data_IF_937214776133
#
_entry.id   IF_937214776133
#
_cell.length_a   1.000
_cell.length_b   1.000
_cell.length_c   1.000
_cell.angle_alpha   90.00
_cell.angle_beta   90.00
_cell.angle_gamma   90.00
#
_symmetry.space_group_name_H-M   'P 1'
#
loop_
_entity.id
_entity.type
_entity.pdbx_description
1 polymer ?
#
# COMPACT_ATOMS: atom_id res chain seq x y z
N UNK A 1 2.18 79.57 -30.81
CA UNK A 1 3.08 78.60 -30.45
C UNK A 1 2.44 77.17 -29.47
N UNK A 2 1.26 77.23 -28.98
CA UNK A 2 0.93 75.63 -29.03
C UNK A 2 0.61 74.45 -30.29
N UNK A 3 0.74 74.89 -31.02
CA UNK A 3 0.02 73.54 -31.73
C UNK A 3 1.64 72.76 -32.68
N UNK A 4 2.55 73.21 -32.28
CA UNK A 4 3.88 72.81 -32.45
C UNK A 4 4.28 71.47 -31.29
N UNK A 5 3.60 71.80 -30.03
CA UNK A 5 3.86 71.13 -29.00
C UNK A 5 3.11 69.40 -28.86
N UNK A 6 1.83 69.73 -29.73
CA UNK A 6 1.12 68.03 -29.56
C UNK A 6 1.49 67.57 -31.06
N UNK A 7 2.35 67.72 -32.02
CA UNK A 7 3.00 67.55 -33.20
C UNK A 7 3.74 66.46 -32.82
N UNK A 8 4.45 67.00 -32.16
CA UNK A 8 5.91 66.29 -31.02
C UNK A 8 5.96 65.46 -30.04
N UNK A 9 4.65 65.81 -29.21
CA UNK A 9 4.05 64.33 -28.29
C UNK A 9 3.44 62.70 -28.92
N UNK A 10 2.88 63.48 -30.32
CA UNK A 10 2.08 62.26 -31.03
C UNK A 10 3.53 61.94 -31.59
N UNK A 11 4.28 62.36 -32.89
CA UNK A 11 5.81 61.58 -33.21
C UNK A 11 6.51 60.89 -31.98
N UNK A 12 6.56 61.21 -30.67
CA UNK A 12 7.16 60.74 -29.65
C UNK A 12 6.13 58.96 -29.19
N UNK A 13 4.94 59.48 -29.20
CA UNK A 13 4.37 58.17 -28.62
C UNK A 13 4.19 57.26 -29.79
N UNK A 14 4.24 57.92 -30.77
CA UNK A 14 4.15 56.72 -32.01
C UNK A 14 5.71 56.04 -32.43
N UNK A 15 6.76 56.59 -31.79
CA UNK A 15 8.01 56.27 -32.14
C UNK A 15 8.12 55.50 -31.03
N UNK A 16 7.55 55.40 -29.70
CA UNK A 16 7.52 54.40 -28.15
C UNK A 16 6.59 53.05 -28.72
N UNK A 17 5.95 53.42 -29.52
CA UNK A 17 5.19 52.15 -29.52
C UNK A 17 5.44 51.11 -30.77
N UNK A 18 6.20 51.85 -31.62
CA UNK A 18 7.03 51.61 -32.72
C UNK A 18 7.96 50.31 -32.31
N UNK A 19 8.49 51.10 -31.11
CA UNK A 19 9.63 50.39 -30.54
C UNK A 19 9.13 49.03 -29.66
N UNK A 20 8.04 49.73 -28.92
CA UNK A 20 7.64 48.42 -28.20
C UNK A 20 7.27 47.40 -28.83
N UNK A 21 6.52 47.53 -29.91
CA UNK A 21 6.05 46.14 -31.35
C UNK A 21 7.42 45.69 -31.88
N UNK A 22 8.61 46.06 -31.99
CA UNK A 22 9.83 45.76 -32.35
C UNK A 22 10.11 44.82 -31.16
N UNK A 23 10.23 45.07 -29.97
CA UNK A 23 10.43 44.60 -28.87
C UNK A 23 9.82 43.50 -28.62
N UNK A 24 8.27 43.32 -28.85
CA UNK A 24 7.32 42.37 -28.60
C UNK A 24 7.62 41.13 -29.73
N UNK A 25 8.25 41.59 -30.85
CA UNK A 25 8.27 40.61 -31.79
C UNK A 25 9.86 39.99 -32.02
N UNK A 26 11.07 40.91 -31.13
CA UNK A 26 11.67 40.33 -31.38
C UNK A 26 11.84 39.41 -30.37
N UNK A 27 11.35 39.68 -29.02
CA UNK A 27 10.90 38.65 -27.77
C UNK A 27 9.90 37.37 -28.50
N UNK A 28 9.21 37.33 -29.17
CA UNK A 28 8.12 36.66 -29.73
C UNK A 28 9.37 35.50 -30.45
N UNK A 29 10.56 35.95 -31.43
CA UNK A 29 10.85 35.25 -32.68
C UNK A 29 12.14 34.87 -31.98
N UNK A 30 12.49 35.33 -30.48
CA UNK A 30 13.54 34.90 -29.51
C UNK A 30 12.59 33.47 -29.13
N UNK A 31 12.24 33.80 -28.27
CA UNK A 31 10.83 32.85 -27.79
C UNK A 31 10.53 31.52 -27.93
N UNK A 32 10.85 31.45 -29.68
CA UNK A 32 10.12 30.73 -30.72
C UNK A 32 11.69 29.86 -31.27
N UNK A 33 12.94 30.53 -31.12
CA UNK A 33 14.13 29.99 -31.80
C UNK A 33 14.83 29.25 -30.41
N UNK A 34 14.22 29.70 -29.30
CA UNK A 34 15.03 28.98 -27.98
C UNK A 34 14.17 27.62 -28.07
N UNK A 35 12.91 27.61 -28.14
CA UNK A 35 11.79 26.32 -27.46
C UNK A 35 12.71 25.08 -28.13
N UNK A 36 12.94 24.10 -27.26
CA UNK A 36 13.60 22.91 -27.23
C UNK A 36 12.49 22.10 -28.47
N UNK A 37 13.38 21.43 -29.02
CA UNK A 37 12.89 20.66 -30.20
C UNK A 37 11.59 19.20 -30.04
N UNK A 38 11.51 18.61 -28.42
CA UNK A 38 11.08 17.85 -27.83
C UNK A 38 9.62 18.29 -27.52
N UNK A 39 9.86 19.52 -26.99
CA UNK A 39 8.52 20.47 -26.43
C UNK A 39 7.63 21.19 -28.21
N UNK A 40 8.59 21.45 -28.98
CA UNK A 40 7.64 21.53 -30.24
C UNK A 40 6.92 19.99 -30.83
N UNK A 41 7.66 18.77 -30.45
CA UNK A 41 7.25 17.55 -31.40
C UNK A 41 5.97 17.05 -30.29
N UNK A 42 5.73 18.02 -29.29
CA UNK A 42 4.59 16.97 -28.50
C UNK A 42 3.22 17.98 -28.21
N UNK A 43 3.51 19.30 -28.74
CA UNK A 43 2.47 20.66 -29.17
C UNK A 43 1.83 19.88 -30.50
N UNK A 44 2.54 19.42 -31.61
CA UNK A 44 2.79 18.74 -32.49
C UNK A 44 2.07 17.63 -32.59
N UNK A 45 1.88 16.51 -31.39
CA UNK A 45 1.11 15.58 -31.49
C UNK A 45 0.55 15.63 -30.85
N UNK A 46 0.18 16.63 -29.79
CA UNK A 46 -1.12 17.13 -29.09
C UNK A 46 -2.15 17.17 -30.41
N UNK A 47 -2.11 18.70 -31.23
CA UNK A 47 -2.31 18.96 -32.21
C UNK A 47 -3.05 18.23 -33.34
N UNK A 48 -2.20 17.05 -33.55
CA UNK A 48 -2.81 16.59 -34.81
C UNK A 48 -4.05 15.41 -33.94
N UNK A 49 -3.62 15.16 -32.78
CA UNK A 49 -4.86 14.07 -31.98
C UNK A 49 -5.94 14.97 -31.95
N UNK A 50 -6.01 15.95 -31.36
CA UNK A 50 -7.25 16.72 -30.93
C UNK A 50 -7.76 17.12 -32.34
N UNK A 51 -7.41 17.13 -33.73
CA UNK A 51 -8.47 17.41 -34.69
C UNK A 51 -8.47 16.65 -35.23
N UNK A 52 -7.47 14.93 -35.30
CA UNK A 52 -8.06 13.40 -36.16
C UNK A 52 -8.22 12.62 -35.45
N UNK A 53 -8.65 12.60 -33.82
CA UNK A 53 -8.81 11.25 -33.66
C UNK A 53 -10.77 11.29 -33.53
N UNK A 54 -11.13 10.19 -33.23
CA UNK A 54 -12.47 9.99 -33.93
C UNK A 54 -13.19 10.71 -32.85
N UNK A 55 -13.34 10.56 -31.75
CA UNK A 55 -13.62 10.96 -30.45
C UNK A 55 -13.23 12.31 -29.97
N UNK A 56 -13.83 12.80 -29.60
CA UNK A 56 -13.51 14.37 -28.46
C UNK A 56 -12.90 14.10 -27.13
N UNK A 57 -11.82 14.43 -27.59
CA UNK A 57 -10.95 14.11 -26.24
C UNK A 57 -10.54 16.16 -25.33
N UNK A 58 -10.70 16.26 -24.39
CA UNK A 58 -10.63 17.66 -23.61
C UNK A 58 -8.98 17.83 -23.84
N UNK A 59 -8.72 18.93 -24.02
CA UNK A 59 -7.14 18.96 -23.84
C UNK A 59 -6.53 18.95 -22.70
N UNK A 60 -7.63 18.82 -21.56
CA UNK A 60 -7.16 18.46 -19.90
C UNK A 60 -7.02 17.50 -19.74
N UNK A 61 -7.63 16.12 -20.36
CA UNK A 61 -7.85 14.44 -20.73
C UNK A 61 -6.70 14.37 -21.13
N UNK A 62 -6.23 15.48 -22.40
CA UNK A 62 -5.20 14.60 -23.08
C UNK A 62 -3.76 14.81 -22.47
N UNK A 63 -3.70 15.93 -21.80
CA UNK A 63 -2.60 15.85 -20.96
C UNK A 63 -2.40 15.22 -20.08
N UNK A 64 -3.43 15.07 -19.20
CA UNK A 64 -3.52 13.61 -18.11
C UNK A 64 -3.15 12.71 -18.66
N UNK A 65 -3.15 12.55 -19.68
CA UNK A 65 -3.29 10.77 -19.81
C UNK A 65 -1.60 10.84 -20.51
N UNK A 66 -0.95 11.97 -21.01
CA UNK A 66 0.36 11.68 -21.60
C UNK A 66 1.58 11.93 -20.67
N UNK A 67 0.70 13.15 -19.41
CA UNK A 67 2.02 12.32 -17.85
C UNK A 67 1.28 10.99 -17.68
N UNK A 68 0.12 10.52 -17.27
CA UNK A 68 0.21 9.52 -16.82
C UNK A 68 0.71 8.23 -17.76
N UNK A 69 1.27 8.48 -19.00
CA UNK A 69 1.81 7.25 -19.85
C UNK A 69 3.10 7.80 -19.42
N UNK A 70 4.24 8.81 -19.30
CA UNK A 70 5.13 9.23 -19.00
C UNK A 70 5.51 8.57 -17.49
N UNK A 71 5.06 9.12 -16.40
CA UNK A 71 5.27 8.30 -15.43
C UNK A 71 5.48 6.94 -15.44
N UNK A 72 4.29 6.19 -16.12
CA UNK A 72 4.08 4.66 -16.86
C UNK A 72 5.50 4.22 -17.08
N UNK A 73 6.39 5.03 -18.06
CA UNK A 73 7.35 4.39 -18.85
C UNK A 73 8.53 4.47 -18.51
N UNK A 74 8.59 4.91 -16.87
CA UNK A 74 9.87 4.95 -16.30
C UNK A 74 9.94 3.67 -15.34
N UNK A 75 9.03 3.11 -14.69
CA UNK A 75 8.96 1.83 -13.77
C UNK A 75 7.62 1.99 -13.43
N UNK A 76 6.97 0.54 -13.17
CA UNK A 76 5.62 0.29 -12.76
C UNK A 76 5.35 1.16 -11.12
N UNK A 77 6.14 1.76 -10.65
CA UNK A 77 6.16 2.36 -9.42
C UNK A 77 5.75 4.20 -9.76
N UNK A 78 6.45 4.50 -10.28
CA UNK A 78 6.38 5.74 -11.18
C UNK A 78 4.29 6.39 -11.23
N UNK A 79 4.07 7.15 -10.46
CA UNK A 79 2.50 7.46 -10.96
C UNK A 79 2.21 9.40 -10.72
N UNK A 80 1.52 9.55 -11.95
CA UNK A 80 0.93 11.08 -11.67
C UNK A 80 -0.55 10.93 -11.22
N UNK A 81 -0.72 11.81 -10.43
CA UNK A 81 -2.36 11.79 -10.44
C UNK A 81 -2.68 13.52 -9.82
N UNK A 82 -3.77 13.61 -11.13
CA UNK A 82 -5.08 14.40 -10.58
C UNK A 82 -4.69 15.37 -9.64
N UNK A 83 -5.24 16.40 -8.90
CA UNK A 83 -5.49 16.89 -7.32
C UNK A 83 -6.75 16.11 -7.01
N UNK A 84 -7.70 15.72 -8.16
CA UNK A 84 -9.08 15.02 -7.25
C UNK A 84 -7.89 13.43 -6.63
N UNK A 85 -7.48 12.77 -7.27
CA UNK A 85 -6.92 11.27 -7.74
C UNK A 85 -5.45 11.68 -6.30
N UNK A 86 -4.77 12.53 -6.17
CA UNK A 86 -3.71 12.62 -5.60
C UNK A 86 -4.82 12.71 -3.95
N UNK A 87 -5.59 13.73 -3.40
CA UNK A 87 -6.38 14.14 -1.96
C UNK A 87 -6.73 12.21 -1.91
N UNK A 88 -7.61 11.82 -2.89
CA UNK A 88 -8.68 10.55 -2.54
C UNK A 88 -7.43 9.29 -2.35
N UNK A 89 -6.35 9.95 -2.90
CA UNK A 89 -4.65 8.65 -2.24
C UNK A 89 -4.34 9.17 -1.15
N UNK A 90 -4.33 10.30 -0.82
CA UNK A 90 -4.22 10.53 0.80
C UNK A 90 -5.59 10.18 1.82
N UNK A 91 -6.54 11.04 1.57
CA UNK A 91 -7.65 9.89 2.22
C UNK A 91 -7.23 8.63 2.45
N UNK A 92 -7.12 7.82 1.44
CA UNK A 92 -6.88 6.17 1.51
C UNK A 92 -5.78 6.25 2.52
N UNK A 93 -4.99 6.39 2.02
CA UNK A 93 -3.68 6.59 2.94
C UNK A 93 -3.55 6.80 4.43
N UNK A 94 -4.61 7.83 4.95
CA UNK A 94 -4.61 8.18 6.33
C UNK A 94 -5.64 6.86 6.60
N UNK A 95 -6.02 6.32 6.54
CA UNK A 95 -7.38 4.64 6.70
C UNK A 95 -8.22 5.52 6.49
N UNK A 96 -9.28 6.52 5.91
CA UNK A 96 -10.05 6.98 5.51
C UNK A 96 -10.55 6.23 4.44
N UNK A 97 -11.89 5.31 4.35
CA UNK A 97 -12.42 4.08 3.43
C UNK A 97 -13.70 4.60 3.17
N UNK A 98 -14.28 4.33 2.17
CA UNK A 98 -15.59 3.55 2.32
C UNK A 98 -16.17 2.97 0.81
N UNK A 99 -17.21 2.56 1.43
CA UNK A 99 -17.35 0.89 0.98
C UNK A 99 -17.88 -0.29 1.92
N UNK A 100 -17.64 -1.61 1.54
CA UNK A 100 -18.23 -2.57 1.98
C UNK A 100 -16.64 -3.11 2.65
N UNK A 101 -15.18 -2.57 1.99
CA UNK A 101 -14.11 -3.12 2.88
C UNK A 101 -13.81 -4.96 2.41
N UNK A 102 -13.97 -4.86 1.19
CA UNK A 102 -13.22 -6.13 0.52
C UNK A 102 -12.37 -6.01 -0.51
N UNK A 103 -11.31 -7.08 -0.40
CA UNK A 103 -11.06 -7.44 -1.73
C UNK A 103 -11.08 -8.87 -2.38
N UNK A 104 -11.54 -8.82 -3.44
CA UNK A 104 -12.25 -9.85 -4.22
C UNK A 104 -11.78 -10.10 -5.34
N UNK A 105 -12.17 -11.26 -6.05
CA UNK A 105 -11.66 -11.70 -7.50
C UNK A 105 -12.58 -12.76 -7.70
N UNK A 106 -13.09 -12.76 -8.94
CA UNK A 106 -13.92 -14.11 -9.54
C UNK A 106 -12.90 -15.08 -10.29
N UNK A 107 -13.45 -16.47 -9.59
CA UNK A 107 -12.98 -17.20 -9.84
C UNK A 107 -14.26 -18.40 -10.86
N UNK A 108 -13.58 -18.71 -12.03
CA UNK A 108 -14.74 -19.45 -12.87
C UNK A 108 -14.98 -20.68 -12.43
N UNK A 109 -15.41 -21.31 -12.85
CA UNK A 109 -15.76 -23.10 -13.27
C UNK A 109 -14.71 -23.63 -13.56
N UNK A 110 -13.93 -24.73 -12.60
CA UNK A 110 -12.96 -25.57 -13.20
C UNK A 110 -11.88 -24.97 -12.98
N UNK A 111 -11.35 -23.43 -12.12
CA UNK A 111 -10.58 -23.09 -12.16
C UNK A 111 -9.83 -22.86 -10.89
N UNK A 112 -10.86 -23.64 -9.87
CA UNK A 112 -10.26 -23.53 -8.33
C UNK A 112 -10.00 -25.43 -7.82
N UNK A 113 -8.69 -25.32 -7.25
CA UNK A 113 -8.45 -26.80 -7.03
C UNK A 113 -9.66 -27.80 -6.28
N UNK A 114 -10.71 -26.66 -5.69
CA UNK A 114 -12.05 -27.57 -4.99
C UNK A 114 -13.08 -26.80 -5.49
N UNK A 115 -13.10 -27.13 -6.81
CA UNK A 115 -14.05 -26.60 -7.90
C UNK A 115 -14.80 -25.68 -7.48
N UNK A 116 -14.85 -24.67 -6.64
CA UNK A 116 -15.85 -23.84 -6.08
C UNK A 116 -15.57 -22.67 -7.29
N UNK A 117 -16.13 -21.71 -7.56
CA UNK A 117 -16.54 -20.60 -8.57
C UNK A 117 -17.60 -19.55 -7.73
N UNK A 118 -17.17 -18.79 -8.16
CA UNK A 118 -17.95 -17.32 -7.70
C UNK A 118 -16.89 -16.37 -7.13
N UNK A 119 -17.29 -15.23 -6.61
CA UNK A 119 -16.71 -14.46 -5.82
C UNK A 119 -15.98 -14.65 -5.03
N UNK A 120 -14.11 -14.84 -4.95
CA UNK A 120 -13.85 -15.47 -3.57
C UNK A 120 -13.19 -13.70 -3.09
N UNK A 121 -13.13 -13.65 -1.78
CA UNK A 121 -12.71 -12.61 -0.93
C UNK A 121 -11.26 -12.69 -0.83
N UNK A 122 -10.72 -12.53 -1.01
CA UNK A 122 -9.30 -11.96 -0.97
C UNK A 122 -8.45 -11.70 0.52
N UNK A 123 -9.20 -10.85 0.55
CA UNK A 123 -8.73 -9.99 1.92
C UNK A 123 -10.53 -9.00 2.38
N UNK A 124 -10.85 -9.01 3.96
CA UNK A 124 -11.07 -8.13 4.18
C UNK A 124 -10.52 -6.98 5.42
N UNK A 125 -10.62 -6.06 5.27
CA UNK A 125 -10.09 -4.75 5.85
C UNK A 125 -11.14 -4.78 7.27
N UNK A 126 -9.69 -4.48 8.00
CA UNK A 126 -10.28 -4.61 9.49
C UNK A 126 -10.92 -2.94 9.75
N UNK A 127 -11.86 -3.08 10.70
CA UNK A 127 -13.01 -2.41 11.04
C UNK A 127 -13.70 -1.68 10.12
N UNK A 128 -13.48 -2.55 9.08
CA UNK A 128 -15.10 -2.21 7.33
C UNK A 128 -15.78 -3.02 8.06
N UNK A 129 -17.42 -2.50 7.22
CA UNK A 129 -18.32 -3.42 7.18
C UNK A 129 -18.33 -4.66 7.20
N UNK A 130 -17.71 -5.33 6.16
CA UNK A 130 -17.24 -6.49 5.76
C UNK A 130 -16.95 -7.20 7.44
N UNK A 131 -15.91 -6.96 7.50
CA UNK A 131 -15.15 -7.26 8.81
C UNK A 131 -16.37 -7.56 9.98
N UNK A 132 -16.83 -6.32 10.44
CA UNK A 132 -18.08 -5.91 11.32
C UNK A 132 -19.32 -7.64 11.34
N UNK A 133 -19.51 -7.74 9.79
CA UNK A 133 -20.50 -8.58 9.78
C UNK A 133 -20.33 -9.83 9.89
N UNK A 134 -18.91 -10.42 10.02
CA UNK A 134 -18.26 -11.17 10.63
C UNK A 134 -17.54 -12.17 9.21
N UNK A 135 -17.57 -11.32 8.03
CA UNK A 135 -17.09 -11.65 6.54
C UNK A 135 -15.49 -12.17 6.61
N UNK A 136 -14.87 -13.12 5.88
CA UNK A 136 -13.53 -13.66 6.25
C UNK A 136 -13.15 -13.69 4.72
N UNK A 137 -11.58 -13.35 4.88
CA UNK A 137 -10.82 -14.06 3.61
C UNK A 137 -11.03 -15.79 3.22
N UNK A 138 -11.11 -15.84 2.39
CA UNK A 138 -11.46 -17.42 1.45
C UNK A 138 -12.94 -17.53 1.47
N UNK A 139 -13.86 -16.82 1.78
CA UNK A 139 -15.11 -17.16 1.34
C UNK A 139 -15.39 -17.25 -0.11
N UNK A 140 -16.29 -17.79 -0.44
CA UNK A 140 -16.78 -17.68 -1.82
C UNK A 140 -18.03 -16.79 -2.03
N UNK A 141 -18.33 -15.64 -1.93
CA UNK A 141 -19.54 -15.20 -2.11
C UNK A 141 -20.19 -15.71 -3.51
N UNK A 142 -21.71 -16.01 -3.41
CA UNK A 142 -22.20 -17.27 -4.29
C UNK A 142 -23.18 -15.99 -4.99
N UNK A 143 -23.86 -15.35 -4.08
CA UNK A 143 -25.08 -14.34 -3.94
C UNK A 143 -25.37 -12.89 -2.99
N UNK A 144 -26.03 -12.49 -3.80
CA UNK A 144 -26.42 -11.11 -2.42
C UNK A 144 -28.20 -11.06 -2.57
N UNK A 145 -28.53 -10.71 -1.57
CA UNK A 145 -29.91 -10.46 -1.52
C UNK A 145 -30.13 -8.82 -0.98
N UNK A 146 -31.25 -8.26 -1.88
CA UNK A 146 -31.07 -7.09 -1.09
C UNK A 146 -32.53 -6.75 -1.83
N UNK A 147 -33.75 -6.05 -1.41
CA UNK A 147 -34.94 -5.45 -0.96
C UNK A 147 -35.91 -6.93 -1.88
N UNK A 148 -35.62 -8.22 -1.09
CA UNK A 148 -36.46 -9.36 -1.46
C UNK A 148 -35.76 -9.99 -2.97
N UNK A 149 -35.00 -9.64 -3.47
CA UNK A 149 -34.17 -10.01 -5.38
C UNK A 149 -33.09 -10.58 -4.71
N UNK A 150 -32.87 -11.38 -5.22
CA UNK A 150 -31.46 -11.96 -5.40
C UNK A 150 -30.47 -11.91 -6.62
N UNK A 151 -29.43 -11.49 -6.23
CA UNK A 151 -28.52 -11.38 -7.57
C UNK A 151 -27.08 -12.41 -7.95
N UNK A 152 -26.97 -12.83 -8.41
CA UNK A 152 -25.73 -13.61 -8.27
C UNK A 152 -24.64 -13.42 -9.68
N UNK A 153 -23.51 -13.57 -9.20
CA UNK A 153 -22.32 -12.97 -9.89
C UNK A 153 -21.67 -13.85 -10.65
N UNK A 154 -21.60 -13.66 -12.35
CA UNK A 154 -20.61 -14.35 -12.87
C UNK A 154 -19.66 -13.46 -13.60
N UNK A 155 -19.20 -12.01 -12.94
CA UNK A 155 -17.35 -11.59 -13.25
C UNK A 155 -17.58 -10.84 -12.01
N UNK A 156 -16.48 -10.86 -11.83
CA UNK A 156 -15.77 -9.23 -11.08
C UNK A 156 -16.60 -8.25 -10.87
N UNK A 157 -17.04 -7.62 -12.32
CA UNK A 157 -17.70 -6.12 -12.55
C UNK A 157 -18.97 -6.61 -12.31
N UNK A 158 -19.88 -7.54 -12.54
CA UNK A 158 -21.24 -7.33 -12.15
C UNK A 158 -20.83 -7.54 -10.31
N UNK A 159 -20.26 -8.13 -9.57
CA UNK A 159 -20.33 -7.80 -8.02
C UNK A 159 -19.91 -6.39 -7.74
N UNK A 160 -19.38 -5.91 -8.64
CA UNK A 160 -18.28 -4.46 -8.13
C UNK A 160 -19.95 -3.28 -8.24
N UNK A 161 -20.50 -3.61 -9.45
CA UNK A 161 -21.89 -2.88 -9.85
C UNK A 161 -23.08 -2.76 -9.20
N UNK A 162 -22.78 -4.22 -8.49
CA UNK A 162 -23.87 -4.40 -7.37
C UNK A 162 -23.65 -3.79 -6.03
N UNK A 163 -22.22 -3.62 -5.64
CA UNK A 163 -22.30 -2.77 -4.55
C UNK A 163 -22.01 -1.31 -5.08
N UNK A 164 -21.76 -0.86 -6.07
CA UNK A 164 -21.88 0.14 -6.12
C UNK A 164 -22.82 1.36 -6.34
N UNK A 165 -24.25 0.07 -6.91
CA UNK A 165 -25.25 0.76 -6.60
C UNK A 165 -26.02 0.85 -5.71
N UNK A 166 -25.54 0.96 -4.15
CA UNK A 166 -26.11 0.88 -3.28
C UNK A 166 -26.15 2.09 -2.79
N UNK A 167 -26.34 2.86 -1.93
CA UNK A 167 -26.38 4.02 -1.15
C UNK A 167 -25.63 3.35 0.38
N UNK A 168 -25.07 4.88 0.10
CA UNK A 168 -24.58 4.36 1.81
C UNK A 168 -25.55 4.43 2.98
N UNK A 169 -24.92 3.19 3.62
CA UNK A 169 -26.28 3.02 4.79
C UNK A 169 -27.20 1.80 4.51
N UNK A 170 -27.46 1.50 3.48
CA UNK A 170 -28.22 0.41 2.71
C UNK A 170 -27.89 -0.90 2.90
N UNK A 171 -28.53 -1.60 3.50
CA UNK A 171 -28.08 -2.99 3.72
C UNK A 171 -28.66 -4.60 3.06
N UNK A 172 -27.59 -4.91 2.62
CA UNK A 172 -27.55 -6.23 1.47
C UNK A 172 -27.09 -7.24 2.47
N UNK A 173 -27.67 -8.43 2.05
CA UNK A 173 -26.99 -9.75 2.52
C UNK A 173 -25.66 -10.22 1.26
N UNK A 174 -24.93 -10.98 1.90
CA UNK A 174 -23.88 -11.65 1.07
C UNK A 174 -24.12 -13.12 1.62
N UNK A 175 -24.18 -13.41 0.86
CA UNK A 175 -24.45 -15.51 0.73
C UNK A 175 -23.26 -15.80 0.31
N UNK A 176 -22.51 -16.43 1.04
CA UNK A 176 -21.23 -17.73 1.13
C UNK A 176 -21.33 -18.91 1.34
N UNK A 177 -20.32 -19.51 0.62
CA UNK A 177 -20.27 -21.32 1.39
C UNK A 177 -19.97 -21.23 2.98
N UNK A 178 -19.88 -20.28 3.69
CA UNK A 178 -19.67 -20.37 5.04
C UNK A 178 -20.94 -19.44 5.93
N UNK A 179 -21.51 -18.81 5.46
CA UNK A 179 -22.65 -18.35 5.82
C UNK A 179 -23.62 -16.95 5.59
N UNK A 180 -24.35 -16.53 6.09
CA UNK A 180 -25.15 -15.10 5.34
C UNK A 180 -24.70 -14.10 6.25
N UNK A 181 -24.48 -13.20 5.36
CA UNK A 181 -23.45 -11.54 6.15
C UNK A 181 -24.27 -10.37 5.91
N UNK A 182 -25.01 -9.97 6.57
CA UNK A 182 -25.43 -8.27 6.71
C UNK A 182 -24.08 -7.50 6.91
N UNK A 183 -24.50 -6.52 5.52
CA UNK A 183 -23.32 -5.83 5.44
C UNK A 183 -24.18 -4.24 4.88
N UNK A 184 -23.70 -3.33 5.15
CA UNK A 184 -24.15 -1.84 4.72
C UNK A 184 -22.80 -1.61 4.38
N UNK A 185 -22.55 -0.53 3.02
CA UNK A 185 -22.11 0.41 2.58
C UNK A 185 -21.72 1.78 3.11
N UNK A 186 -20.37 2.02 3.59
CA UNK A 186 -20.27 3.33 4.90
C UNK A 186 -19.24 3.44 4.59
N UNK A 187 -18.58 4.63 5.20
CA UNK A 187 -17.71 5.57 5.47
C UNK A 187 -16.94 4.58 7.39
N UNK A 188 -15.53 4.36 6.88
CA UNK A 188 -15.03 3.89 8.02
C UNK A 188 -13.61 4.15 8.34
N UNK A 189 -12.91 3.73 9.43
CA UNK A 189 -11.75 4.27 9.32
C UNK A 189 -10.91 2.55 9.56
N UNK A 190 -10.22 2.59 8.51
CA UNK A 190 -9.36 1.33 8.49
C UNK A 190 -8.50 1.15 9.82
N UNK A 191 -8.70 -0.12 10.40
CA UNK A 191 -7.52 -0.60 10.89
C UNK A 191 -6.40 -1.57 10.68
N UNK A 192 -4.94 -1.43 10.98
CA UNK A 192 -3.57 -1.88 10.44
C UNK A 192 -3.02 -3.48 10.84
N UNK A 193 -3.76 -3.82 12.38
CA UNK A 193 -3.10 -4.05 13.42
C UNK A 193 -4.14 -5.09 13.82
N UNK A 194 -3.71 -6.32 14.68
CA UNK A 194 -4.65 -7.38 15.13
C UNK A 194 -4.07 -8.45 15.59
N UNK A 195 -3.89 -8.73 17.01
CA UNK A 195 -3.06 -9.43 17.73
C UNK A 195 -3.97 -10.74 18.42
N UNK A 196 -3.39 -11.85 18.61
CA UNK A 196 -4.04 -12.83 19.26
C UNK A 196 -3.30 -13.99 20.06
N UNK A 197 -3.52 -14.51 21.14
CA UNK A 197 -2.73 -15.56 21.82
C UNK A 197 -3.56 -17.06 21.68
N UNK A 198 -3.14 -17.79 22.39
CA UNK A 198 -4.07 -19.06 22.16
C UNK A 198 -5.77 -19.07 22.25
N UNK A 199 -5.96 -18.14 23.08
CA UNK A 199 -7.30 -18.03 24.08
C UNK A 199 -8.00 -16.34 24.03
N UNK A 200 -7.53 -15.91 23.53
CA UNK A 200 -7.53 -14.53 23.63
C UNK A 200 -7.60 -13.71 21.94
N UNK A 201 -8.29 -12.73 21.78
CA UNK A 201 -7.46 -11.57 20.42
C UNK A 201 -8.02 -10.52 20.72
N UNK A 202 -7.36 -10.04 20.22
CA UNK A 202 -7.13 -8.10 20.52
C UNK A 202 -7.63 -7.51 18.68
N UNK A 203 -8.40 -6.84 18.88
CA UNK A 203 -8.89 -5.78 17.63
C UNK A 203 -8.81 -4.80 17.91
N UNK A 204 -8.44 -3.62 16.85
CA UNK A 204 -8.23 -2.34 16.96
C UNK A 204 -9.58 -1.68 16.01
N UNK A 205 -10.13 -0.92 16.68
CA UNK A 205 -11.66 0.04 16.30
C UNK A 205 -11.55 0.98 16.64
N UNK A 206 -12.68 1.68 16.06
CA UNK A 206 -12.46 3.42 15.96
C UNK A 206 -13.92 3.57 16.21
N UNK A 207 -14.34 4.05 17.61
CA UNK A 207 -15.37 4.81 17.76
C UNK A 207 -15.23 6.04 17.89
N UNK A 208 -16.36 7.69 17.09
CA UNK A 208 -16.01 8.78 17.23
C UNK A 208 -14.83 9.54 16.91
N UNK A 209 -13.70 8.89 16.24
CA UNK A 209 -12.26 9.41 16.41
C UNK A 209 -11.33 8.59 16.89
N UNK A 210 -11.79 8.02 18.51
CA UNK A 210 -10.73 7.36 19.17
C UNK A 210 -10.65 6.10 19.01
N UNK A 211 -9.53 5.63 18.82
CA UNK A 211 -9.26 4.23 18.67
C UNK A 211 -9.74 3.30 20.02
N UNK A 212 -10.17 2.30 20.04
CA UNK A 212 -10.65 1.63 21.07
C UNK A 212 -9.87 0.15 20.82
N UNK A 213 -9.46 -0.74 22.14
CA UNK A 213 -8.63 -1.86 21.82
C UNK A 213 -9.21 -2.43 22.16
N UNK A 214 -10.48 -3.77 21.59
CA UNK A 214 -11.25 -4.63 22.23
C UNK A 214 -11.19 -5.69 22.37
N UNK A 215 -10.80 -6.37 23.51
CA UNK A 215 -10.51 -8.30 23.57
C UNK A 215 -11.25 -8.93 23.61
N UNK A 216 -11.69 -10.48 22.89
CA UNK A 216 -12.71 -10.93 22.91
C UNK A 216 -12.01 -12.77 23.26
N UNK A 217 -12.81 -13.32 23.72
CA UNK A 217 -11.99 -14.66 24.14
C UNK A 217 -12.16 -15.72 22.66
N UNK A 218 -11.26 -16.72 22.55
CA UNK A 218 -11.03 -17.22 21.20
C UNK A 218 -10.07 -16.77 20.71
N UNK A 219 -8.69 -17.42 20.39
CA UNK A 219 -7.74 -17.08 19.63
C UNK A 219 -7.27 -18.21 18.71
N UNK A 220 -6.09 -18.52 18.52
CA UNK A 220 -5.04 -19.27 17.60
C UNK A 220 -5.21 -20.59 18.36
N UNK A 221 -5.82 -21.70 18.69
CA UNK A 221 -5.79 -22.73 19.68
C UNK A 221 -4.44 -23.21 19.67
N UNK A 222 -3.48 -23.21 18.39
CA UNK A 222 -2.44 -23.94 18.31
C UNK A 222 -1.62 -22.88 18.75
N UNK A 223 -1.44 -22.24 19.12
CA UNK A 223 -0.05 -21.23 19.92
C UNK A 223 -0.01 -21.96 20.73
N UNK A 224 0.94 -22.06 21.25
CA UNK A 224 1.76 -22.46 22.78
C UNK A 224 0.94 -21.08 23.81
N UNK A 225 1.13 -21.55 24.99
CA UNK A 225 1.11 -20.17 26.17
C UNK A 225 2.51 -19.26 26.25
N UNK A 226 2.16 -18.25 26.56
CA UNK A 226 3.08 -17.15 26.38
C UNK A 226 3.83 -16.78 24.85
N UNK A 227 2.88 -17.70 23.66
CA UNK A 227 3.34 -17.03 22.14
C UNK A 227 1.82 -16.14 22.00
N UNK A 228 3.06 -14.95 20.87
CA UNK A 228 1.42 -14.18 20.53
C UNK A 228 1.56 -14.06 18.97
N UNK A 229 0.71 -14.09 18.26
CA UNK A 229 0.55 -13.90 16.87
C UNK A 229 -0.02 -11.75 16.66
N UNK A 230 1.06 -11.20 15.86
CA UNK A 230 0.36 -10.00 15.78
C UNK A 230 0.76 -9.74 13.91
N UNK A 231 -0.57 -9.29 13.22
CA UNK A 231 -0.61 -8.61 12.07
C UNK A 231 -0.58 -8.02 11.66
N UNK A 232 0.38 -7.20 10.81
CA UNK A 232 0.14 -5.92 10.29
C UNK A 232 0.12 -6.07 9.07
N UNK A 233 -0.91 -5.36 8.27
CA UNK A 233 -1.67 -5.21 6.91
C UNK A 233 -0.78 -4.52 6.68
N UNK A 234 -0.69 -2.91 6.93
CA UNK A 234 0.17 -1.86 5.90
C UNK A 234 1.24 -0.90 6.90
N UNK A 235 1.95 -0.36 6.25
CA UNK A 235 3.10 0.98 7.10
C UNK A 235 1.79 2.25 6.78
N UNK A 236 0.93 2.13 7.01
CA UNK A 236 -0.18 3.75 6.43
C UNK A 236 -1.14 4.27 8.21
N UNK A 237 -1.17 5.02 8.15
CA UNK A 237 -2.41 6.02 8.83
C UNK A 237 -1.90 5.85 10.22
N UNK A 238 -2.71 4.90 11.06
CA UNK A 238 -2.80 4.83 12.88
C UNK A 238 -1.59 3.30 12.92
N UNK A 239 -1.34 2.90 11.72
CA UNK A 239 -0.86 1.73 12.23
C UNK A 239 0.33 1.22 13.28
N UNK A 240 1.09 2.40 13.34
CA UNK A 240 2.07 2.64 14.50
C UNK A 240 1.41 2.50 15.88
N UNK A 241 0.72 3.45 15.92
CA UNK A 241 0.31 3.46 16.99
C UNK A 241 -1.21 2.42 17.43
N UNK A 242 -1.61 1.58 16.70
CA UNK A 242 -2.52 0.50 16.71
C UNK A 242 -0.85 -0.79 17.13
N UNK A 243 -0.04 -1.00 16.33
CA UNK A 243 0.98 -1.93 16.94
C UNK A 243 1.25 -1.48 18.67
N UNK A 244 1.47 -0.22 18.91
CA UNK A 244 1.59 0.18 20.26
C UNK A 244 0.86 -0.14 21.22
N UNK A 245 -0.51 0.02 21.11
CA UNK A 245 -1.40 -0.60 22.14
C UNK A 245 -1.62 -1.92 21.87
N UNK A 246 -1.45 -2.51 20.79
CA UNK A 246 -1.18 -3.98 20.74
C UNK A 246 -0.32 -4.74 21.79
N UNK A 247 1.19 -4.23 22.05
CA UNK A 247 2.35 -4.26 22.20
C UNK A 247 2.18 -4.35 23.85
N UNK A 248 1.40 -2.76 24.01
CA UNK A 248 0.93 -3.18 25.49
C UNK A 248 0.04 -4.02 26.62
N UNK A 249 -0.84 -4.52 25.70
CA UNK A 249 -1.48 -6.04 25.49
C UNK A 249 -1.08 -7.51 25.92
N UNK A 250 0.50 -7.09 25.19
CA UNK A 250 1.07 -8.32 25.00
C UNK A 250 2.29 -8.66 26.45
N UNK A 251 2.45 -7.48 26.17
CA UNK A 251 3.08 -7.16 27.82
C UNK A 251 2.38 -7.27 28.96
N UNK A 252 0.65 -6.85 29.20
CA UNK A 252 0.40 -7.37 29.91
C UNK A 252 -0.36 -8.62 30.15
N UNK A 253 -0.13 -9.40 29.56
CA UNK A 253 -0.31 -10.69 28.95
C UNK A 253 0.61 -11.90 29.29
N UNK A 254 1.98 -10.96 29.83
CA UNK A 254 2.82 -11.27 30.33
C UNK A 254 3.75 -12.36 28.79
N UNK A 255 3.76 -12.65 27.63
CA UNK A 255 3.88 -13.12 26.57
C UNK A 255 5.59 -12.86 26.18
N UNK A 256 6.22 -14.10 25.72
CA UNK A 256 7.59 -14.06 25.47
C UNK A 256 7.97 -14.49 23.85
N UNK A 257 6.97 -14.50 23.17
CA UNK A 257 7.35 -14.75 22.03
C UNK A 257 6.14 -14.24 21.26
N UNK A 258 6.94 -13.37 20.17
CA UNK A 258 6.07 -13.12 19.26
C UNK A 258 6.17 -13.75 17.52
N UNK A 259 4.99 -13.46 16.78
CA UNK A 259 4.93 -14.03 15.17
C UNK A 259 4.69 -13.13 14.84
N UNK A 260 5.65 -12.19 14.21
CA UNK A 260 4.55 -10.80 13.27
C UNK A 260 4.58 -11.50 11.91
N UNK A 261 3.30 -11.55 11.81
CA UNK A 261 2.58 -11.46 9.97
C UNK A 261 3.20 -10.07 9.64
N UNK A 262 3.91 -10.44 8.26
CA UNK A 262 3.64 -9.07 7.39
C UNK A 262 3.39 -10.06 6.07
N UNK A 263 2.61 -10.95 5.81
CA UNK A 263 2.65 -11.62 4.46
C UNK A 263 1.53 -10.38 3.74
N UNK A 264 1.75 -10.04 2.60
CA UNK A 264 1.03 -9.69 1.68
C UNK A 264 1.02 -8.13 2.04
N UNK A 265 2.14 -7.24 3.06
CA UNK A 265 1.90 -6.53 3.05
C UNK A 265 2.81 -5.84 2.85
N UNK A 266 2.42 -4.55 1.46
CA UNK A 266 3.09 -4.32 0.64
C UNK A 266 3.89 -3.38 0.80
N UNK A 267 4.27 -2.96 2.01
CA UNK A 267 4.90 -1.25 2.79
C UNK A 267 3.77 -0.34 3.13
N UNK A 268 4.59 0.26 2.71
CA UNK A 268 4.06 2.07 3.12
C UNK A 268 4.82 3.33 3.45
N UNK A 269 4.36 4.05 4.35
CA UNK A 269 4.76 5.23 4.33
C UNK A 269 6.20 4.95 5.43
N UNK A 270 7.19 5.50 5.06
CA UNK A 270 9.12 5.29 6.01
C UNK A 270 8.77 5.86 7.80
N UNK A 271 7.80 6.83 7.81
CA UNK A 271 8.13 7.68 8.98
C UNK A 271 7.09 6.33 10.05
N UNK A 272 6.13 6.02 9.33
CA UNK A 272 5.23 4.75 10.28
C UNK A 272 6.14 3.29 10.30
N UNK A 273 7.11 3.17 9.49
CA UNK A 273 7.88 2.30 9.45
C UNK A 273 9.25 2.35 10.55
N UNK A 274 9.56 3.77 10.45
CA UNK A 274 10.40 4.60 11.58
C UNK A 274 10.11 4.28 13.47
N UNK A 275 8.39 4.87 13.36
CA UNK A 275 7.65 4.24 14.43
C UNK A 275 7.76 3.14 14.93
N UNK A 276 7.09 2.39 14.27
CA UNK A 276 7.11 1.08 14.43
C UNK A 276 8.51 0.01 14.84
N UNK A 277 9.45 0.79 14.40
CA UNK A 277 11.16 -0.42 14.16
C UNK A 277 11.45 0.54 16.13
N UNK A 278 10.88 2.00 16.28
CA UNK A 278 11.01 2.19 17.72
C UNK A 278 10.38 0.76 18.81
N UNK A 279 9.38 0.37 18.28
CA UNK A 279 8.69 -0.63 19.16
C UNK A 279 9.33 -1.78 19.78
N UNK A 280 10.30 -2.36 18.15
CA UNK A 280 10.80 -3.29 18.84
C UNK A 280 11.99 -3.07 19.12
N UNK A 281 13.19 -1.89 19.41
CA UNK A 281 14.18 -1.81 19.57
C UNK A 281 14.78 -1.01 20.53
N UNK A 282 13.49 0.06 20.95
CA UNK A 282 13.51 1.14 22.18
C UNK A 282 14.20 0.44 23.46
N UNK A 283 13.66 -1.02 23.88
CA UNK A 283 14.63 -1.06 24.84
C UNK A 283 15.65 -1.47 25.24
N UNK A 284 16.10 -1.70 23.53
CA UNK A 284 17.84 -3.03 23.21
C UNK A 284 18.85 -1.72 23.95
N UNK A 285 20.07 -2.11 24.19
CA UNK A 285 20.90 -1.42 24.48
C UNK A 285 21.65 -1.52 23.54
N UNK A 286 22.28 -0.30 23.19
CA UNK A 286 23.25 0.05 21.97
C UNK A 286 22.38 -0.08 20.38
N UNK A 287 21.23 -0.30 20.49
CA UNK A 287 20.24 0.05 19.38
C UNK A 287 20.99 0.63 18.09
N UNK A 288 21.00 0.11 16.71
CA UNK A 288 21.26 0.95 15.45
C UNK A 288 20.27 2.38 15.69
N UNK A 289 20.31 3.76 15.31
CA UNK A 289 19.37 4.31 15.21
C UNK A 289 18.69 5.00 13.73
N UNK A 290 19.46 4.06 12.91
CA UNK A 290 19.09 4.05 11.38
C UNK A 290 18.52 3.00 11.18
N UNK A 291 17.18 3.62 10.34
CA UNK A 291 16.31 2.58 10.23
C UNK A 291 16.32 1.93 8.70
N UNK A 292 16.86 3.02 7.81
CA UNK A 292 17.46 2.76 6.75
C UNK A 292 17.98 3.93 5.87
N UNK A 293 19.02 4.20 5.17
CA UNK A 293 19.46 4.38 3.90
C UNK A 293 19.24 4.65 2.68
N UNK A 294 18.50 5.70 2.30
CA UNK A 294 18.85 5.83 0.66
C UNK A 294 19.66 6.73 -0.35
N UNK A 295 20.08 5.98 -1.22
CA UNK A 295 21.03 6.19 -1.61
C UNK A 295 20.08 7.09 -3.39
N UNK A 296 20.62 8.34 -4.11
CA UNK A 296 19.61 9.24 -4.81
C UNK A 296 20.82 9.09 -6.03
N UNK A 297 20.37 9.51 -7.03
CA UNK A 297 20.92 9.31 -8.52
C UNK A 297 22.28 9.90 -8.77
N UNK A 298 22.25 11.10 -7.75
CA UNK A 298 23.65 11.86 -7.47
C UNK A 298 24.61 11.01 -6.72
N UNK A 299 24.45 10.32 -5.86
CA UNK A 299 24.92 9.57 -4.65
C UNK A 299 24.93 10.18 -3.66
N UNK A 300 24.50 11.27 -3.32
CA UNK A 300 24.40 11.34 -2.01
C UNK A 300 23.10 10.36 -1.30
N UNK A 301 23.32 10.11 -0.01
CA UNK A 301 22.76 9.74 0.50
C UNK A 301 22.20 9.93 1.92
N UNK A 302 21.08 9.41 2.30
CA UNK A 302 19.97 9.92 3.29
C UNK A 302 19.65 9.02 3.97
N UNK A 303 20.00 9.26 5.90
CA UNK A 303 19.40 7.80 6.50
C UNK A 303 17.71 8.85 7.04
N UNK A 304 17.04 7.36 7.29
CA UNK A 304 15.90 7.66 8.36
C UNK A 304 16.50 7.20 9.49
N UNK A 305 15.55 7.39 10.61
CA UNK A 305 15.84 7.21 11.56
C UNK A 305 14.46 6.45 12.55
N UNK A 306 15.07 5.48 13.62
CA UNK A 306 14.24 4.71 14.25
C UNK A 306 13.79 5.87 15.21
N UNK A 307 12.44 6.19 15.70
CA UNK A 307 11.64 6.29 16.44
C UNK A 307 10.99 5.94 17.71
N UNK A 308 11.19 6.77 18.95
CA UNK A 308 11.00 6.53 19.85
C UNK A 308 9.96 6.88 20.65
N UNK A 309 8.89 6.80 19.78
CA UNK A 309 7.61 7.84 20.01
C UNK A 309 6.92 7.11 21.25
N UNK A 310 6.83 5.84 21.52
CA UNK A 310 5.81 5.22 22.73
C UNK A 310 7.07 4.93 24.11
N UNK A 311 6.25 5.05 25.19
CA UNK A 311 6.61 4.37 26.22
C UNK A 311 7.25 3.17 26.46
N UNK A 312 7.80 2.39 27.62
CA UNK A 312 8.48 1.23 27.73
C UNK A 312 7.32 0.33 27.29
N UNK A 313 5.96 0.74 28.31
CA UNK A 313 5.15 -0.27 27.96
C UNK A 313 4.44 -0.45 26.95
N UNK A 314 4.71 0.18 25.98
CA UNK A 314 4.43 0.48 24.20
C UNK A 314 5.72 -0.60 23.37
N UNK A 315 6.42 -0.65 24.37
CA UNK A 315 7.93 -1.28 23.26
C UNK A 315 7.95 -3.00 23.54
N UNK A 316 8.43 -3.59 22.63
CA UNK A 316 8.59 -5.15 22.66
C UNK A 316 9.80 -5.46 24.23
N UNK A 317 9.65 -6.15 24.80
CA UNK A 317 11.32 -6.78 26.18
C UNK A 317 12.08 -7.09 25.51
N UNK A 318 13.29 -6.55 25.79
CA UNK A 318 14.42 -7.15 25.22
C UNK A 318 14.28 -8.38 25.64
N UNK A 319 15.05 -9.45 25.14
CA UNK A 319 15.05 -10.97 24.94
C UNK A 319 13.74 -11.73 24.45
N UNK A 320 12.43 -10.68 24.07
CA UNK A 320 11.45 -11.61 23.28
C UNK A 320 11.90 -12.27 21.88
N UNK A 321 11.21 -13.24 22.33
CA UNK A 321 11.81 -14.37 20.74
C UNK A 321 10.41 -13.66 19.68
N UNK A 322 11.27 -13.41 18.41
CA UNK A 322 10.31 -12.68 17.48
C UNK A 322 10.71 -13.73 16.08
N UNK A 323 9.66 -13.73 15.89
CA UNK A 323 9.80 -14.77 14.53
C UNK A 323 8.91 -14.28 13.20
N UNK A 324 9.49 -13.61 12.09
CA UNK A 324 8.52 -12.95 10.74
C UNK A 324 8.04 -14.11 9.99
N UNK A 325 6.55 -14.06 9.78
CA UNK A 325 6.19 -14.51 7.77
C UNK A 325 5.99 -13.43 7.02
N UNK A 326 6.57 -14.12 6.03
CA UNK A 326 6.59 -13.23 5.02
C UNK A 326 6.51 -14.00 3.95
N UNK A 327 5.55 -13.31 2.42
CA UNK A 327 5.56 -13.76 1.43
C UNK A 327 5.96 -13.01 0.33
N UNK A 328 5.66 -13.42 -1.01
CA UNK A 328 5.74 -12.44 -2.05
C UNK A 328 5.03 -11.12 -2.53
N UNK A 329 4.00 -11.24 -1.38
CA UNK A 329 3.49 -9.76 -1.04
C UNK A 329 4.23 -9.08 -0.14
N UNK A 330 4.66 -9.45 0.81
CA UNK A 330 5.63 -8.42 1.84
C UNK A 330 6.82 -7.51 0.67
N UNK A 331 6.54 -6.37 1.22
CA UNK A 331 7.43 -5.80 0.19
C UNK A 331 7.54 -4.24 0.88
N UNK A 332 8.73 -3.58 0.05
CA UNK A 332 9.31 -1.92 0.86
C UNK A 332 9.33 -1.70 2.21
N UNK A 333 8.99 -1.35 2.65
CA UNK A 333 8.74 -0.52 4.41
C UNK A 333 8.69 -1.73 5.31
N UNK A 334 8.09 -3.26 4.66
CA UNK A 334 8.35 -4.17 5.93
C UNK A 334 9.73 -4.96 5.40
N UNK A 335 10.27 -4.48 4.38
CA UNK A 335 11.51 -5.56 4.16
C UNK A 335 12.31 -4.75 4.91
N UNK A 336 12.01 -3.63 4.66
CA UNK A 336 13.44 -2.58 5.49
C UNK A 336 13.18 -2.64 7.55
N UNK A 337 11.87 -2.90 7.49
CA UNK A 337 11.43 -3.13 9.06
C UNK A 337 12.05 -4.59 9.36
N UNK A 338 12.24 -5.63 8.48
CA UNK A 338 13.23 -6.92 8.74
C UNK A 338 14.31 -6.87 8.68
N UNK A 339 15.46 -5.55 7.70
CA UNK A 339 16.49 -5.29 8.19
C UNK A 339 16.57 -4.46 9.20
N UNK A 340 15.88 -3.84 9.62
CA UNK A 340 15.98 -3.59 11.02
C UNK A 340 16.07 -4.14 12.42
N UNK A 341 15.30 -5.17 12.33
CA UNK A 341 15.27 -6.20 13.24
C UNK A 341 16.41 -7.03 13.11
N UNK A 342 17.13 -7.92 11.84
CA UNK A 342 18.38 -8.60 11.75
C UNK A 342 19.23 -7.14 12.02
N UNK A 343 19.63 -6.19 11.79
CA UNK A 343 20.76 -5.78 12.26
C UNK A 343 21.13 -5.04 13.33
N UNK A 344 19.63 -4.67 14.44
CA UNK A 344 19.91 -4.54 15.89
C UNK A 344 19.72 -5.68 16.68
N UNK A 345 19.51 -7.08 15.69
CA UNK A 345 20.42 -8.64 16.23
C UNK A 345 18.55 -8.66 16.89
N UNK A 346 17.33 -8.16 16.75
CA UNK A 346 16.34 -9.07 17.55
C UNK A 346 15.46 -10.22 16.86
N UNK A 347 15.91 -10.48 15.90
CA UNK A 347 16.03 -11.38 14.96
C UNK A 347 16.94 -12.11 14.21
N UNK A 348 17.51 -13.12 13.29
CA UNK A 348 18.10 -13.60 12.53
C UNK A 348 17.60 -14.33 11.12
N UNK A 349 18.56 -14.04 10.05
CA UNK A 349 17.34 -14.67 8.95
C UNK A 349 16.23 -16.25 8.97
N UNK A 350 17.39 -17.35 9.74
CA UNK A 350 16.69 -18.39 10.50
C UNK A 350 15.11 -18.31 10.75
N UNK A 351 14.73 -16.98 11.73
CA UNK A 351 13.31 -16.58 12.30
C UNK A 351 12.46 -16.01 10.98
N UNK A 352 12.94 -15.95 9.85
CA UNK A 352 12.16 -15.91 8.63
C UNK A 352 11.19 -16.95 8.08
N UNK A 353 9.89 -16.85 8.12
CA UNK A 353 9.27 -18.06 7.60
C UNK A 353 8.59 -17.58 5.84
N UNK A 354 9.23 -17.76 4.88
CA UNK A 354 8.41 -17.32 3.86
C UNK A 354 7.54 -18.62 2.94
N UNK A 355 6.32 -18.08 2.71
CA UNK A 355 5.68 -18.83 1.96
C UNK A 355 6.20 -19.67 0.71
N UNK A 356 5.71 -21.13 0.37
CA UNK A 356 6.04 -21.53 -0.32
C UNK A 356 4.71 -22.05 -1.00
N UNK A 357 4.41 -21.29 -1.94
CA UNK A 357 3.29 -21.70 -2.99
C UNK A 357 3.32 -22.55 -3.86
N UNK A 358 2.34 -23.70 -3.91
CA UNK A 358 2.31 -24.74 -4.95
C UNK A 358 2.47 -23.93 -6.53
N UNK A 359 2.93 -24.75 -7.88
CA UNK A 359 3.10 -24.44 -8.74
C UNK A 359 1.80 -23.96 -9.03
N UNK A 360 1.01 -24.82 -8.95
CA UNK A 360 -0.75 -24.14 -9.20
C UNK A 360 -1.34 -22.83 -8.72
N UNK A 361 -0.71 -22.46 -7.58
CA UNK A 361 -1.13 -20.95 -7.62
C UNK A 361 -0.44 -20.18 -8.01
N UNK A 362 1.02 -20.34 -8.08
CA UNK A 362 1.82 -19.58 -9.20
C UNK A 362 1.51 -19.52 -10.34
N UNK A 363 1.18 -20.55 -10.86
CA UNK A 363 0.32 -20.40 -12.48
C UNK A 363 -0.63 -19.49 -12.51
N UNK A 364 -1.81 -19.44 -11.60
CA UNK A 364 -3.20 -18.48 -11.78
C UNK A 364 -2.65 -17.10 -10.83
N UNK A 365 -1.37 -16.94 -10.16
CA UNK A 365 -1.01 -15.36 -10.40
C UNK A 365 -0.26 -14.75 -11.49
N UNK A 366 0.28 -15.89 -12.39
CA UNK A 366 0.55 -15.66 -13.63
C UNK A 366 -0.30 -15.42 -14.80
N UNK A 367 -1.16 -16.37 -14.63
CA UNK A 367 -2.57 -15.68 -15.22
C UNK A 367 -3.26 -14.59 -15.33
N UNK A 368 -3.20 -14.22 -13.91
CA UNK A 368 -3.73 -12.73 -13.38
C UNK A 368 -2.63 -11.29 -13.37
N UNK A 369 -1.90 -11.66 -14.09
CA UNK A 369 -0.93 -10.70 -13.95
C UNK A 369 -0.71 -9.87 -13.24
N UNK A 370 -0.92 -10.90 -11.62
CA UNK A 370 0.08 -10.45 -10.59
C UNK A 370 1.83 -10.01 -10.84
N UNK A 371 1.89 -8.79 -10.08
CA UNK A 371 3.29 -8.52 -9.90
C UNK A 371 4.42 -9.31 -9.10
N UNK A 372 3.58 -10.17 -8.60
CA UNK A 372 4.05 -11.05 -7.11
C UNK A 372 4.25 -12.31 -7.98
N UNK A 373 3.51 -13.07 -9.28
CA UNK A 373 3.20 -14.06 -10.18
C UNK A 373 5.02 -15.43 -9.91
N UNK A 374 6.16 -14.13 -10.29
CA UNK A 374 7.52 -14.43 -10.42
C UNK A 374 8.07 -14.91 -9.30
N UNK A 375 7.73 -14.61 -7.85
CA UNK A 375 8.10 -14.27 -6.62
C UNK A 375 7.96 -15.81 -5.56
N UNK A 376 7.69 -16.50 -5.99
CA UNK A 376 8.22 -17.36 -5.21
C UNK A 376 8.97 -17.71 -4.28
N UNK A 377 8.67 -18.42 -2.83
CA UNK A 377 10.24 -18.77 -1.89
C UNK A 377 10.60 -17.54 -1.66
N UNK A 378 10.52 -16.44 -1.85
CA UNK A 378 10.85 -14.68 -1.24
C UNK A 378 9.95 -13.86 -1.08
N UNK A 379 10.69 -12.56 -0.60
CA UNK A 379 9.69 -11.73 -0.51
C UNK A 379 9.57 -10.83 -2.21
N UNK A 380 8.92 -9.90 -2.14
CA UNK A 380 8.89 -9.03 -2.98
C UNK A 380 10.09 -8.48 -4.02
N UNK A 381 11.05 -7.85 -2.64
CA UNK A 381 12.59 -7.06 -3.19
C UNK A 381 12.32 -5.91 -3.80
N UNK A 382 11.40 -5.29 -3.12
CA UNK A 382 11.44 -3.48 -3.63
C UNK A 382 12.54 -3.02 -2.43
N UNK A 383 13.82 -2.86 -2.58
CA UNK A 383 14.75 -2.35 -2.46
C UNK A 383 14.53 -0.76 -2.75
N UNK A 384 14.04 0.54 -3.25
CA UNK A 384 13.26 1.16 -3.90
C UNK A 384 12.63 2.29 -3.32
N UNK A 385 12.57 3.60 -2.75
CA UNK A 385 11.83 4.87 -2.30
C UNK A 385 11.66 5.61 -3.97
N UNK A 386 10.09 5.91 -3.14
CA UNK A 386 9.59 6.83 -4.14
C UNK A 386 9.08 8.01 -3.82
N UNK A 387 9.37 9.29 -4.14
CA UNK A 387 9.21 10.92 -3.78
C UNK A 387 8.04 11.30 -4.22
N UNK A 388 7.09 12.02 -3.61
CA UNK A 388 5.76 12.73 -4.33
C UNK A 388 6.41 14.20 -4.27
N UNK A 389 6.35 14.35 -5.62
CA UNK A 389 6.49 16.11 -6.09
C UNK A 389 5.05 16.76 -6.46
N UNK A 390 4.76 17.48 -5.52
CA UNK A 390 3.21 18.15 -5.58
C UNK A 390 2.99 19.46 -6.22
N UNK A 391 2.51 19.82 -7.23
CA UNK A 391 2.52 21.13 -7.46
C UNK A 391 1.75 21.97 -7.05
N UNK A 392 2.56 23.16 -6.59
CA UNK A 392 1.76 24.23 -5.47
C UNK A 392 0.71 24.57 -5.95
N UNK A 393 0.68 24.82 -7.40
CA UNK A 393 -1.01 25.61 -8.02
C UNK A 393 -2.10 24.97 -8.26
N UNK A 394 -1.64 23.76 -9.17
CA UNK A 394 -2.61 22.39 -9.65
C UNK A 394 -2.84 21.27 -8.83
N UNK A 395 -1.92 21.23 -7.14
CA UNK A 395 -2.60 20.22 -6.47
C UNK A 395 -2.17 18.89 -7.05
N UNK A 396 -1.47 18.67 -8.45
CA UNK A 396 -1.28 17.49 -8.77
C UNK A 396 -0.32 17.22 -8.67
N UNK A 397 0.26 15.75 -8.19
CA UNK A 397 1.10 15.21 -7.63
C UNK A 397 2.03 13.89 -8.60
N UNK A 398 3.40 14.30 -8.82
CA UNK A 398 3.92 13.12 -9.75
C UNK A 398 5.14 12.07 -8.63
N UNK A 399 4.67 11.42 -8.36
CA UNK A 399 5.60 10.25 -7.49
C UNK A 399 6.28 9.42 -8.34
N UNK A 400 7.44 9.45 -8.01
CA UNK A 400 8.74 8.88 -8.75
C UNK A 400 9.40 7.87 -8.24
N UNK A 401 10.37 7.42 -8.81
CA UNK A 401 11.52 6.42 -7.85
C UNK A 401 12.52 7.52 -7.91
N UNK A 402 12.94 7.68 -6.83
CA UNK A 402 14.09 8.75 -6.59
C UNK A 402 16.00 8.18 -6.00
N UNK A 403 15.05 7.32 -4.83
CA UNK A 403 16.42 6.37 -4.17
C UNK A 403 16.08 4.87 -4.49
N UNK A 404 17.19 4.05 -3.87
CA UNK A 404 17.89 2.64 -3.41
C UNK A 404 18.17 2.60 -1.89
N UNK A 405 17.26 1.64 -1.72
CA UNK A 405 17.09 1.57 -0.16
C UNK A 405 18.15 0.49 0.05
N UNK A 406 19.16 0.85 1.09
CA UNK A 406 19.86 0.25 2.07
C UNK A 406 19.53 0.20 3.65
N UNK A 407 19.28 -1.59 4.07
CA UNK A 407 19.72 -1.72 5.19
C UNK A 407 20.72 -0.76 6.47
N UNK A 408 20.36 -0.62 7.68
CA UNK A 408 20.78 0.07 8.50
C UNK A 408 21.88 -0.01 8.69
N UNK A 409 23.19 -0.77 8.39
CA UNK A 409 24.58 -1.29 8.07
C UNK A 409 24.55 -0.98 6.94
N UNK A 410 23.78 -0.65 5.78
CA UNK A 410 24.22 0.10 4.99
C UNK A 410 24.94 -1.09 3.93
N UNK A 411 25.16 -1.74 3.88
CA UNK A 411 25.52 -3.51 3.30
C UNK A 411 24.80 -4.18 2.10
N UNK A 412 23.23 -3.95 2.60
CA UNK A 412 22.33 -4.89 2.03
C UNK A 412 21.44 -4.08 1.60
N UNK A 413 21.05 -4.59 0.27
CA UNK A 413 19.92 -4.00 -0.99
C UNK A 413 19.62 -4.84 -1.07
N UNK A 414 17.78 -5.24 -0.80
CA UNK A 414 17.28 -6.51 -1.37
C UNK A 414 16.15 -6.32 -2.74
N UNK A 415 16.52 -4.95 -3.36
CA UNK A 415 16.13 -4.52 -4.60
C UNK A 415 15.96 -5.96 -5.75
N UNK A 416 15.27 -6.31 -6.12
CA UNK A 416 15.15 -7.24 -7.29
C UNK A 416 15.03 -8.36 -6.53
N UNK A 417 16.77 -8.85 -5.51
CA UNK A 417 16.94 -10.05 -4.80
C UNK A 417 15.14 -10.38 -3.83
N UNK A 418 14.93 -9.94 -3.08
CA UNK A 418 14.17 -9.92 -1.60
C UNK A 418 14.60 -10.99 -0.81
N UNK A 419 14.42 -11.18 0.03
CA UNK A 419 14.54 -12.29 1.64
C UNK A 419 13.93 -13.82 0.99
N UNK A 420 14.86 -14.51 1.16
CA UNK A 420 15.21 -16.00 0.68
C UNK A 420 15.53 -16.68 1.19
N UNK A 421 15.90 -17.98 0.94
CA UNK A 421 16.59 -19.40 1.86
C UNK A 421 18.49 -19.07 1.06
N UNK A 422 18.77 -18.67 0.18
CA UNK A 422 19.56 -18.37 0.32
C UNK A 422 20.83 -17.47 1.23
N UNK A 423 19.58 -16.33 1.89
CA UNK A 423 19.95 -15.47 2.79
C UNK A 423 20.23 -16.57 4.19
N UNK A 424 19.58 -17.81 4.54
CA UNK A 424 18.93 -18.30 5.69
C UNK A 424 17.70 -18.58 6.26
N UNK A 425 16.61 -18.03 5.44
CA UNK A 425 15.26 -17.62 5.55
C UNK A 425 14.76 -19.40 5.06
N UNK A 426 13.91 -19.38 6.61
CA UNK A 426 13.38 -20.93 6.26
C UNK A 426 12.11 -20.79 5.03
N UNK A 427 11.77 -21.74 4.49
CA UNK A 427 10.43 -21.81 3.39
C UNK A 427 9.16 -22.98 4.18
N UNK A 428 8.40 -22.48 4.04
CA UNK A 428 7.21 -23.12 4.37
C UNK A 428 5.90 -23.51 3.86
N UNK A 429 5.16 -24.76 3.54
CA UNK A 429 4.54 -24.66 2.54
C UNK A 429 3.12 -24.36 2.95
N UNK A 430 2.34 -23.04 1.82
CA UNK A 430 1.15 -22.33 2.09
C UNK A 430 0.44 -22.85 1.00
N UNK A 431 -0.43 -23.72 1.58
CA UNK A 431 -1.61 -24.07 0.06
C UNK A 431 -2.75 -22.90 0.69
N UNK A 432 -2.68 -22.59 -1.12
CA UNK A 432 -3.57 -21.14 -1.51
C UNK A 432 -5.21 -22.19 -1.47
N UNK A 433 -5.79 -22.53 -0.33
CA UNK A 433 -6.91 -22.96 -0.04
C UNK A 433 -7.47 -22.82 1.50
N UNK A 434 -8.26 -21.53 1.31
CA UNK A 434 -9.00 -21.20 3.02
C UNK A 434 -9.72 -21.40 3.66
N UNK A 435 -10.18 -22.38 2.89
CA UNK A 435 -11.05 -23.50 3.69
C UNK A 435 -10.19 -24.03 4.42
N UNK A 436 -8.94 -24.59 4.74
CA UNK A 436 -8.01 -25.27 5.39
C UNK A 436 -7.49 -24.73 6.72
N UNK A 437 -7.90 -23.18 6.73
CA UNK A 437 -7.25 -22.31 7.68
C UNK A 437 -5.82 -21.97 7.07
N UNK A 438 -4.85 -21.19 7.81
CA UNK A 438 -4.10 -20.83 7.76
C UNK A 438 -2.77 -21.91 7.83
N UNK A 439 -2.81 -22.64 7.40
CA UNK A 439 -2.12 -23.71 6.64
C UNK A 439 -0.11 -22.97 7.02
N UNK A 440 -0.04 -21.90 6.48
CA UNK A 440 1.17 -21.36 7.10
C UNK A 440 1.93 -21.33 7.81
N UNK A 441 0.67 -20.37 8.72
CA UNK A 441 1.41 -20.02 10.04
C UNK A 441 0.91 -21.20 11.01
N UNK A 442 -0.01 -22.65 10.65
CA UNK A 442 0.16 -23.51 11.47
C UNK A 442 1.26 -24.86 11.53
N UNK A 443 2.04 -24.44 9.95
CA UNK A 443 3.16 -24.85 9.89
C UNK A 443 4.41 -24.04 10.47
N UNK A 444 4.14 -23.26 10.39
CA UNK A 444 5.49 -22.40 10.96
C UNK A 444 5.63 -22.23 12.55
N UNK A 445 4.49 -22.38 13.27
CA UNK A 445 4.29 -22.62 14.77
C UNK A 445 4.81 -23.59 15.17
N UNK A 446 4.43 -25.02 14.22
CA UNK A 446 5.39 -26.06 14.65
C UNK A 446 6.82 -26.63 14.45
N UNK A 447 7.67 -25.46 13.73
CA UNK A 447 8.98 -25.10 13.43
C UNK A 447 9.69 -24.22 14.52
N UNK A 448 8.29 -23.30 14.65
CA UNK A 448 9.35 -22.56 15.87
C UNK A 448 8.96 -22.89 17.20
N UNK A 449 7.96 -23.65 17.37
CA UNK A 449 7.80 -24.33 18.80
C UNK A 449 8.04 -25.42 19.28
N UNK A 450 8.13 -26.82 18.16
CA UNK A 450 8.38 -28.12 17.87
C UNK A 450 9.76 -28.22 17.91
#
# INVERSE_FOLDING_TARGET
MEQNGRGKKIATALIALAIAVVFFFAGFAVARLTRKREVSSYEWAMKIVGENYYKNVSSGEFLDRSIKGLAKSLDPYCEYYTAEEYRDALASNSGSKSGVGVSFTYVGDGVHPQAKSGILIESVIGNSPAYKSGLRAGEFVSSAVFNGGTATFNSRDEFTNFIDARADGEEFKLISDRGEYTVAKSAYTQSYCYMATADKQWTVSYEGGRRVVSETVGGIEYLPGGAAYLRLDQFFGNAAYEMAELIEEFNAENCTSLILDLRGNGGGYVNVMCDISGIFTGQLQNSNPIAMRAVFKDGHSENSYVTNRFGEEKQLPEGTKVSVLADNGTASASEALIGVLIDNGVIEYSDIYISDFGDEYMKYLKDNKSLSAEKNRRTYGKGIMQSTFVNPRTKEALKLTTAQIYWPKGEVSIHEIGLNSDMGCKTVPAIWDVTFGDTQLSEAVKLIYG
#
